data_IF_015005460882
#
_entry.id   IF_015005460882
#
_cell.length_a   1.000
_cell.length_b   1.000
_cell.length_c   1.000
_cell.angle_alpha   90.00
_cell.angle_beta   90.00
_cell.angle_gamma   90.00
#
_symmetry.space_group_name_H-M   'P 1'
#
loop_
_entity.id
_entity.type
_entity.pdbx_description
1 polymer ?
#
# COMPACT_ATOMS: atom_id res chain seq x y z
N UNK A 1 5.79 0.58 1.35
CA UNK A 1 5.61 1.16 0.17
C UNK A 1 6.69 1.25 -0.81
N UNK A 2 8.14 0.61 -0.13
CA UNK A 2 8.98 0.26 -1.26
C UNK A 2 8.78 -0.63 -2.34
N UNK A 3 8.42 -2.04 -1.45
CA UNK A 3 7.48 -3.46 -2.23
C UNK A 3 7.16 -3.41 -3.27
N UNK A 4 6.21 -1.70 -2.97
CA UNK A 4 4.95 -1.79 -4.13
C UNK A 4 5.83 -1.47 -5.73
N UNK A 5 6.86 -0.08 -5.07
CA UNK A 5 7.63 0.86 -6.18
C UNK A 5 8.20 -0.64 -6.83
N UNK A 6 8.93 -1.49 -6.41
CA UNK A 6 9.59 -2.44 -6.70
C UNK A 6 9.10 -3.08 -7.87
N UNK A 7 7.64 -3.94 -7.14
CA UNK A 7 6.46 -5.10 -8.04
C UNK A 7 6.03 -4.14 -9.48
N UNK A 8 5.84 -2.60 -9.08
CA UNK A 8 5.12 -1.71 -9.65
C UNK A 8 5.77 -1.24 -11.28
N UNK A 9 7.03 -0.77 -10.42
CA UNK A 9 7.35 0.48 -10.92
C UNK A 9 6.69 1.83 -11.29
N UNK A 10 6.01 1.88 -10.48
CA UNK A 10 4.74 3.27 -10.32
C UNK A 10 5.25 3.36 -8.91
N UNK A 11 4.87 4.83 -9.00
CA UNK A 11 4.50 5.73 -7.70
C UNK A 11 2.97 5.09 -6.84
N UNK A 12 3.41 4.49 -6.02
CA UNK A 12 2.18 4.23 -4.86
C UNK A 12 0.96 5.76 -5.00
N UNK A 13 -0.11 5.67 -5.78
CA UNK A 13 -0.92 6.61 -5.08
C UNK A 13 -1.03 7.82 -6.62
N UNK A 14 -0.55 7.22 -7.84
CA UNK A 14 0.17 8.07 -9.20
C UNK A 14 -0.80 8.92 -9.69
N UNK A 15 -2.51 8.66 -9.42
CA UNK A 15 -3.59 9.16 -9.70
C UNK A 15 -3.75 9.87 -8.81
N UNK A 16 -3.46 10.35 -7.59
CA UNK A 16 -3.89 11.18 -6.76
C UNK A 16 -2.59 12.43 -6.55
N UNK A 17 -3.35 13.85 -6.12
CA UNK A 17 -2.29 14.72 -6.00
C UNK A 17 -1.71 14.46 -4.30
N UNK A 18 -0.64 14.86 -4.56
CA UNK A 18 0.29 14.35 -3.42
C UNK A 18 0.37 15.83 -2.36
N UNK A 19 -0.98 15.87 -1.87
CA UNK A 19 -1.40 16.70 -0.79
C UNK A 19 -1.05 16.77 0.73
N UNK A 20 -1.87 17.68 1.39
CA UNK A 20 -1.76 16.62 3.18
C UNK A 20 -3.44 16.04 3.25
N UNK A 21 -4.52 15.97 2.36
CA UNK A 21 -5.62 15.07 1.89
C UNK A 21 -5.33 13.59 2.01
N UNK A 22 -4.33 13.79 0.88
CA UNK A 22 -3.44 12.61 1.12
C UNK A 22 -3.05 12.01 2.01
N UNK A 23 -2.31 12.52 2.68
CA UNK A 23 -1.33 12.40 4.03
C UNK A 23 -2.19 11.75 4.93
N UNK A 24 -3.36 12.74 5.00
CA UNK A 24 -4.16 12.16 6.15
C UNK A 24 -5.01 10.85 5.80
N UNK A 25 -5.34 10.63 4.75
CA UNK A 25 -6.44 9.54 4.27
C UNK A 25 -4.81 8.28 4.55
N UNK A 26 -3.94 7.94 4.19
CA UNK A 26 -2.45 7.44 4.33
C UNK A 26 -2.34 7.02 5.96
N UNK A 27 -2.56 8.11 6.67
CA UNK A 27 -2.61 7.93 7.96
C UNK A 27 -3.69 6.96 8.33
N UNK A 28 -5.10 7.58 8.48
CA UNK A 28 -6.21 6.77 7.74
C UNK A 28 -6.46 5.22 7.74
N UNK A 29 -5.25 4.62 6.75
CA UNK A 29 -5.30 3.39 6.50
C UNK A 29 -5.43 3.27 5.17
N UNK A 30 -5.57 4.19 4.18
CA UNK A 30 -5.59 3.66 2.95
C UNK A 30 -4.30 3.35 2.17
N UNK A 31 -4.26 2.37 1.51
CA UNK A 31 -3.28 1.75 0.62
C UNK A 31 -3.43 1.77 -0.65
N UNK A 32 -2.33 2.05 -1.86
CA UNK A 32 -2.37 1.98 -2.95
C UNK A 32 -3.11 0.34 -3.23
N UNK A 33 -3.69 0.60 -4.31
CA UNK A 33 -4.05 -0.20 -5.44
C UNK A 33 -3.01 -1.30 -5.92
N UNK A 34 -3.42 -2.33 -5.44
CA UNK A 34 -2.75 -3.13 -6.03
C UNK A 34 -3.80 -4.37 -6.94
N UNK A 35 -3.69 -4.72 -8.08
CA UNK A 35 -4.42 -5.08 -8.69
C UNK A 35 -3.34 -5.93 -9.99
N UNK A 36 -3.48 -6.99 -10.62
CA UNK A 36 -3.10 -7.76 -11.70
C UNK A 36 -2.92 -7.35 -12.70
N UNK A 37 -3.34 -6.06 -13.13
CA UNK A 37 -2.78 -4.77 -14.88
C UNK A 37 -1.60 -4.22 -14.20
N UNK A 38 -1.77 -3.91 -12.79
CA UNK A 38 -0.90 -2.95 -12.14
C UNK A 38 0.47 -3.71 -11.73
N UNK A 39 0.21 -5.11 -11.50
CA UNK A 39 1.62 -5.79 -11.05
C UNK A 39 1.73 -6.83 -12.01
N UNK A 40 1.58 -7.21 -13.01
CA UNK A 40 1.67 -8.10 -14.25
C UNK A 40 2.24 -9.46 -13.82
N UNK A 41 3.77 -9.08 -12.98
CA UNK A 41 4.90 -10.17 -13.19
C UNK A 41 4.52 -11.41 -12.42
N UNK A 42 4.14 -10.96 -11.50
CA UNK A 42 3.30 -12.46 -10.36
C UNK A 42 2.32 -12.11 -9.32
N UNK A 43 1.02 -13.01 -9.14
CA UNK A 43 0.60 -12.87 -8.05
C UNK A 43 1.11 -13.12 -6.81
N UNK A 44 1.77 -14.08 -6.89
CA UNK A 44 3.25 -14.06 -5.38
C UNK A 44 3.36 -12.75 -4.70
N UNK A 45 3.93 -11.97 -5.68
CA UNK A 45 4.58 -10.53 -4.97
C UNK A 45 3.11 -9.23 -4.60
N UNK A 46 2.08 -9.68 -5.33
CA UNK A 46 1.11 -9.11 -4.99
C UNK A 46 0.31 -9.28 -3.61
N UNK A 47 0.43 -10.84 -3.18
CA UNK A 47 0.03 -11.57 -2.00
C UNK A 47 0.57 -11.11 -0.67
N UNK A 48 2.22 -10.88 -1.19
CA UNK A 48 3.35 -10.76 -0.17
C UNK A 48 2.90 -9.17 0.22
N UNK A 49 2.88 -8.34 -0.82
CA UNK A 49 2.81 -6.91 -0.55
C UNK A 49 1.30 -6.37 0.09
N UNK A 50 0.50 -7.21 -0.23
CA UNK A 50 -1.00 -7.04 0.78
C UNK A 50 -0.94 -7.45 2.13
N UNK A 51 0.23 -9.20 2.41
CA UNK A 51 0.16 -9.56 3.41
C UNK A 51 1.16 -8.58 3.95
N UNK A 52 1.84 -7.66 4.20
CA UNK A 52 2.47 -6.64 4.69
C UNK A 52 1.75 -5.42 4.77
N UNK A 53 1.00 -5.05 4.14
CA UNK A 53 -0.15 -4.27 4.85
C UNK A 53 -1.14 -4.87 5.19
N UNK A 54 -1.28 -5.75 5.74
CA UNK A 54 -2.27 -6.66 6.67
C UNK A 54 -2.09 -6.21 8.20
N UNK A 55 -0.44 -7.05 8.06
CA UNK A 55 0.51 -7.19 9.16
C UNK A 55 0.71 -5.83 9.78
N UNK A 56 1.10 -4.95 9.18
CA UNK A 56 1.21 -3.68 9.59
C UNK A 56 -0.15 -2.58 10.20
N UNK A 57 -1.24 -3.11 9.66
CA UNK A 57 -2.75 -2.92 9.71
C UNK A 57 -3.03 -3.61 11.78
N UNK A 58 -2.42 -5.02 11.69
CA UNK A 58 -2.48 -5.50 12.65
C UNK A 58 -1.82 -4.90 14.23
N UNK A 59 -0.06 -4.35 13.31
CA UNK A 59 0.33 -4.37 14.54
C UNK A 59 -0.22 -2.89 14.72
N UNK A 60 -0.64 -2.12 14.18
CA UNK A 60 -0.70 -0.70 14.61
C UNK A 60 -2.18 -0.58 14.99
N UNK A 61 -3.04 -1.89 15.61
CA UNK A 61 -4.44 -1.89 16.39
C UNK A 61 -3.94 -2.51 17.61
N UNK A 62 -2.97 -3.26 17.79
CA UNK A 62 -2.70 -3.67 18.53
C UNK A 62 -1.91 -2.88 19.71
N UNK A 63 -0.46 -2.67 19.40
CA UNK A 63 0.19 -1.23 20.00
C UNK A 63 -0.44 0.36 19.95
N UNK A 64 -1.35 0.85 19.05
CA UNK A 64 -1.61 2.21 19.22
C UNK A 64 -2.76 2.45 18.87
N UNK A 65 -3.73 2.09 18.99
CA UNK A 65 -4.97 2.15 19.03
C UNK A 65 -5.49 3.37 18.45
N UNK A 66 -5.68 3.12 17.19
CA UNK A 66 -5.99 3.81 16.07
C UNK A 66 -7.42 3.12 15.19
#
# INVERSE_FOLDING_TARGET
MIMYVIATGKQPFANCAHDEVLALNICNGIRPEINDQIAPKSRKYNDEINNQFKETREYRKKFFHQ
#
